data_IF_851502433275
#
_entry.id   IF_851502433275
#
_cell.length_a   1.000
_cell.length_b   1.000
_cell.length_c   1.000
_cell.angle_alpha   90.00
_cell.angle_beta   90.00
_cell.angle_gamma   90.00
#
_symmetry.space_group_name_H-M   'P 1'
#
loop_
_entity.id
_entity.type
_entity.pdbx_description
1 polymer ?
#
# COMPACT_ATOMS: atom_id res chain seq x y z
N UNK A 1 2.94 -4.25 -22.58
CA UNK A 1 3.94 -2.54 -23.15
C UNK A 1 3.51 -2.40 -21.43
N UNK A 2 2.06 -1.81 -21.03
CA UNK A 2 2.00 -0.88 -20.10
C UNK A 2 2.48 -1.84 -18.47
N UNK A 3 2.03 -2.84 -18.25
CA UNK A 3 2.86 -3.93 -17.01
C UNK A 3 4.36 -3.72 -16.99
N UNK A 4 4.90 -3.79 -18.18
CA UNK A 4 6.54 -3.42 -18.21
C UNK A 4 6.78 -1.98 -17.98
N UNK A 5 5.92 -0.93 -18.48
CA UNK A 5 6.16 0.40 -18.19
C UNK A 5 6.19 0.39 -16.62
N UNK A 6 5.20 0.18 -16.05
CA UNK A 6 4.63 -0.14 -14.46
C UNK A 6 6.33 -0.69 -13.29
N UNK A 7 6.58 -1.91 -14.11
CA UNK A 7 7.72 -2.38 -13.76
C UNK A 7 8.88 -1.60 -14.09
N UNK A 8 9.24 -1.19 -14.79
CA UNK A 8 10.27 0.16 -15.17
C UNK A 8 10.28 1.20 -14.09
N UNK A 9 8.95 1.62 -13.71
CA UNK A 9 8.75 2.85 -12.83
C UNK A 9 8.71 3.01 -11.42
N UNK A 10 8.87 1.41 -10.96
CA UNK A 10 8.80 0.89 -9.99
C UNK A 10 10.51 0.64 -9.44
N UNK A 11 10.96 0.29 -10.50
CA UNK A 11 12.65 0.41 -10.20
C UNK A 11 12.90 1.72 -10.59
N UNK A 12 12.17 3.00 -10.49
CA UNK A 12 12.92 4.06 -11.09
C UNK A 12 13.75 4.62 -12.33
N UNK A 13 13.52 3.34 -13.40
CA UNK A 13 13.97 3.60 -14.62
C UNK A 13 12.35 4.39 -15.68
N UNK A 14 12.57 5.39 -14.75
CA UNK A 14 11.07 6.40 -15.80
C UNK A 14 11.14 6.56 -17.28
N UNK A 15 12.58 6.62 -17.96
CA UNK A 15 12.57 7.21 -19.10
C UNK A 15 12.76 5.99 -19.62
N UNK A 16 12.48 4.69 -19.56
CA UNK A 16 12.12 4.08 -19.85
C UNK A 16 10.42 3.30 -19.73
N UNK A 17 10.02 3.97 -19.10
CA UNK A 17 8.81 3.82 -18.33
C UNK A 17 7.98 4.93 -19.20
N UNK A 18 8.43 6.03 -19.73
CA UNK A 18 7.91 6.79 -20.13
C UNK A 18 8.02 6.52 -21.86
N UNK A 19 9.09 5.92 -22.16
CA UNK A 19 9.22 5.72 -23.69
C UNK A 19 8.03 4.57 -24.00
N UNK A 20 7.86 3.77 -23.54
CA UNK A 20 7.10 2.49 -23.52
C UNK A 20 5.71 2.48 -23.51
N UNK A 21 5.26 3.84 -22.65
CA UNK A 21 3.84 4.38 -22.73
C UNK A 21 3.38 4.75 -23.84
N UNK A 22 4.25 6.39 -24.15
CA UNK A 22 4.47 7.08 -25.57
C UNK A 22 4.62 5.90 -26.73
N UNK A 23 5.27 4.71 -26.80
CA UNK A 23 4.97 3.52 -27.83
C UNK A 23 3.65 2.75 -27.74
N UNK A 24 3.31 2.92 -26.64
CA UNK A 24 1.77 2.38 -26.77
C UNK A 24 0.90 3.21 -26.66
N UNK A 25 0.89 4.59 -26.62
CA UNK A 25 -0.23 5.36 -26.93
C UNK A 25 -0.14 5.54 -28.26
N UNK A 26 0.65 5.97 -28.65
CA UNK A 26 1.04 5.63 -30.53
C UNK A 26 0.85 4.70 -31.08
N UNK A 27 0.42 3.66 -30.47
CA UNK A 27 0.06 2.34 -31.27
C UNK A 27 -1.53 2.54 -31.26
N UNK A 28 -1.91 3.12 -30.09
CA UNK A 28 -3.69 3.31 -30.23
C UNK A 28 -3.70 4.23 -30.93
N UNK A 29 -3.37 5.21 -31.36
CA UNK A 29 -3.80 6.62 -32.28
C UNK A 29 -3.62 5.96 -33.68
N UNK A 30 -2.51 5.30 -34.31
CA UNK A 30 -2.03 4.82 -35.23
C UNK A 30 -3.17 3.27 -35.50
N UNK A 31 -3.78 3.17 -34.92
CA UNK A 31 -4.75 2.07 -34.66
C UNK A 31 -6.44 2.43 -34.98
N UNK A 32 -6.44 4.00 -35.12
CA UNK A 32 -7.51 4.48 -35.11
C UNK A 32 -8.31 4.37 -33.76
N UNK A 33 -7.79 3.81 -32.84
CA UNK A 33 -8.44 4.01 -31.39
C UNK A 33 -8.02 5.07 -30.05
N UNK A 34 -9.08 4.96 -29.36
CA UNK A 34 -9.02 6.08 -28.24
C UNK A 34 -7.94 5.51 -27.34
N UNK A 35 -7.07 6.16 -26.94
CA UNK A 35 -5.57 6.03 -26.04
C UNK A 35 -6.62 6.17 -24.59
N UNK A 36 -6.30 5.30 -23.99
CA UNK A 36 -6.66 5.06 -22.67
C UNK A 36 -6.23 6.79 -21.76
N UNK A 37 -7.06 7.05 -21.05
CA UNK A 37 -6.66 8.35 -20.23
C UNK A 37 -5.11 8.15 -19.60
N UNK A 38 -5.73 6.89 -18.53
CA UNK A 38 -4.60 6.51 -17.61
C UNK A 38 -2.89 6.37 -18.32
N UNK A 39 -3.44 5.80 -19.36
CA UNK A 39 -1.59 5.47 -19.87
C UNK A 39 -0.83 7.15 -20.00
N UNK A 40 -1.65 8.03 -20.98
CA UNK A 40 -1.34 9.09 -21.10
C UNK A 40 -1.23 10.22 -19.95
N UNK A 41 -1.59 9.88 -19.03
CA UNK A 41 -1.62 10.33 -17.43
C UNK A 41 -0.41 9.99 -17.24
N UNK A 42 0.13 8.46 -16.96
CA UNK A 42 1.09 7.97 -16.99
C UNK A 42 2.30 8.28 -17.54
N UNK A 43 2.14 8.31 -18.84
CA UNK A 43 3.33 9.01 -19.87
C UNK A 43 3.52 10.11 -19.29
N UNK A 44 2.44 11.28 -18.88
CA UNK A 44 3.26 12.57 -18.55
C UNK A 44 3.60 12.46 -17.40
N UNK A 45 3.38 11.82 -16.15
CA UNK A 45 4.24 11.58 -15.14
C UNK A 45 5.69 11.08 -15.14
N UNK A 46 6.00 9.64 -16.10
CA UNK A 46 7.14 9.00 -16.09
C UNK A 46 7.77 10.06 -16.75
N UNK A 47 7.59 11.31 -17.80
CA UNK A 47 8.08 12.02 -18.58
C UNK A 47 9.12 13.08 -18.08
N UNK A 48 8.31 13.50 -16.78
CA UNK A 48 8.82 14.92 -16.09
C UNK A 48 9.36 14.05 -14.95
N UNK A 49 8.93 12.97 -14.28
CA UNK A 49 10.27 12.42 -13.21
C UNK A 49 11.31 12.19 -13.97
N UNK A 50 11.42 11.75 -15.07
CA UNK A 50 12.85 11.28 -15.94
C UNK A 50 14.00 12.61 -15.84
N UNK A 51 13.12 13.44 -15.78
CA UNK A 51 14.02 15.01 -15.69
C UNK A 51 14.62 15.50 -14.38
N UNK A 52 14.15 14.21 -12.98
CA UNK A 52 14.40 14.75 -11.87
C UNK A 52 15.72 14.33 -11.21
N UNK A 53 16.19 13.66 -11.65
CA UNK A 53 17.51 13.21 -11.47
C UNK A 53 16.42 11.40 -11.11
N UNK A 54 17.88 10.28 -11.12
CA UNK A 54 17.83 9.03 -10.97
C UNK A 54 16.90 8.33 -9.38
N UNK A 55 16.20 7.54 -8.79
CA UNK A 55 15.69 7.21 -7.70
C UNK A 55 16.92 6.38 -7.45
N UNK A 56 17.48 6.01 -6.23
CA UNK A 56 18.00 5.30 -5.24
C UNK A 56 18.32 5.18 -3.98
N UNK A 57 18.71 3.97 -3.08
CA UNK A 57 18.60 3.46 -2.39
C UNK A 57 19.91 3.68 -1.85
N UNK A 58 20.40 4.13 -0.65
CA UNK A 58 21.54 4.11 -0.15
C UNK A 58 21.63 3.41 1.52
N UNK A 59 22.08 1.82 1.07
CA UNK A 59 21.85 1.20 2.59
C UNK A 59 23.35 1.26 3.33
N UNK A 60 23.10 1.17 4.57
CA UNK A 60 24.15 0.88 5.40
C UNK A 60 24.27 -0.33 5.10
N UNK A 61 25.83 -1.37 6.03
CA UNK A 61 26.25 -2.38 5.63
C UNK A 61 25.44 -3.12 7.26
N UNK A 62 25.10 -2.61 8.09
CA UNK A 62 24.22 -3.20 8.99
C UNK A 62 22.44 -3.37 8.98
N UNK A 63 21.96 -3.71 9.98
CA UNK A 63 20.67 -3.54 10.24
C UNK A 63 20.16 -2.52 10.27
N UNK A 64 19.13 -2.21 9.87
CA UNK A 64 18.09 -0.45 9.92
C UNK A 64 17.13 -0.93 11.13
N UNK A 65 17.13 -0.31 12.22
CA UNK A 65 15.82 -0.04 12.96
C UNK A 65 15.06 0.87 12.83
N UNK A 66 13.78 0.80 12.72
CA UNK A 66 12.96 2.20 13.02
C UNK A 66 11.67 1.76 13.98
N UNK A 67 11.78 2.91 14.77
CA UNK A 67 10.44 2.44 16.02
C UNK A 67 9.28 2.82 15.03
N UNK A 68 8.57 1.71 15.38
CA UNK A 68 6.68 1.78 15.06
C UNK A 68 5.79 2.33 15.78
N UNK A 69 5.28 3.43 16.01
CA UNK A 69 4.25 3.94 16.35
C UNK A 69 2.78 3.47 16.46
N UNK A 70 2.00 2.80 16.96
CA UNK A 70 0.69 3.37 17.24
C UNK A 70 -0.15 4.70 17.44
N UNK A 71 -1.62 4.38 17.20
CA UNK A 71 -2.20 6.23 17.10
C UNK A 71 -2.49 6.02 18.77
N UNK A 72 -3.03 4.88 19.11
CA UNK A 72 -3.40 4.49 20.67
C UNK A 72 -2.51 4.00 21.56
N UNK A 73 -1.19 3.83 21.19
CA UNK A 73 -0.64 2.71 22.59
C UNK A 73 -0.41 1.51 22.29
N UNK A 74 -1.81 1.17 21.99
CA UNK A 74 -2.81 -0.02 22.11
C UNK A 74 -2.03 -1.06 21.25
N UNK A 75 -1.45 -2.14 21.06
CA UNK A 75 -1.06 -3.13 20.46
C UNK A 75 -2.09 -3.99 19.32
N UNK A 76 -3.25 -4.18 20.57
CA UNK A 76 -4.55 -5.26 20.45
C UNK A 76 -5.44 -4.11 19.47
N UNK A 77 -5.48 -2.69 19.75
CA UNK A 77 -6.41 -2.21 18.68
C UNK A 77 -5.58 -1.03 18.28
N UNK A 78 -4.39 -1.01 17.14
CA UNK A 78 -3.37 -0.06 16.90
C UNK A 78 -4.00 1.27 15.80
N UNK A 79 -5.62 0.83 15.58
CA UNK A 79 -5.95 2.05 14.64
C UNK A 79 -5.10 2.33 13.34
N UNK A 80 -3.80 3.26 13.77
CA UNK A 80 -3.07 3.06 12.77
C UNK A 80 -1.36 3.09 13.12
N UNK A 81 -0.82 2.55 12.11
CA UNK A 81 0.65 2.45 12.44
C UNK A 81 1.62 3.77 11.49
N UNK A 82 2.49 4.27 12.80
CA UNK A 82 3.54 5.17 12.28
C UNK A 82 4.68 5.08 11.96
N UNK A 83 5.59 5.52 11.25
CA UNK A 83 7.02 5.61 11.62
C UNK A 83 7.98 7.50 11.31
N UNK A 84 8.43 7.47 11.82
CA UNK A 84 9.51 9.01 12.22
C UNK A 84 10.13 8.65 11.16
N UNK A 85 10.11 9.97 9.84
CA UNK A 85 11.27 10.14 9.07
C UNK A 85 11.78 11.42 8.42
N UNK A 86 12.80 11.26 8.00
CA UNK A 86 13.16 12.61 7.75
C UNK A 86 13.24 13.44 6.41
N UNK A 87 12.42 13.87 5.94
CA UNK A 87 12.19 14.24 4.13
C UNK A 87 12.51 15.85 4.17
N UNK A 88 13.83 15.93 3.22
CA UNK A 88 14.80 17.04 3.22
C UNK A 88 14.65 18.08 4.39
N UNK A 89 15.43 17.27 5.26
CA UNK A 89 15.53 17.91 6.56
C UNK A 89 14.47 18.06 7.75
N UNK A 90 13.39 17.79 7.38
CA UNK A 90 12.15 18.18 8.15
C UNK A 90 11.69 16.45 8.81
N UNK A 91 11.84 16.76 9.80
CA UNK A 91 10.96 15.35 10.75
C UNK A 91 9.59 15.30 10.28
N UNK A 92 8.71 14.11 10.25
CA UNK A 92 7.58 14.19 9.74
C UNK A 92 6.86 12.85 10.06
N UNK A 93 6.11 12.42 10.93
CA UNK A 93 5.26 11.08 11.35
C UNK A 93 4.84 10.93 9.68
N UNK A 94 4.71 9.64 9.43
CA UNK A 94 4.18 8.88 8.17
C UNK A 94 3.87 7.51 8.77
N UNK A 95 2.79 7.49 7.76
CA UNK A 95 1.95 5.77 7.56
C UNK A 95 3.08 5.35 6.93
N UNK A 96 3.36 3.77 7.14
CA UNK A 96 4.51 3.20 6.39
C UNK A 96 3.50 1.77 5.95
N UNK A 97 2.91 2.49 4.50
CA UNK A 97 1.45 2.07 3.74
C UNK A 97 1.92 0.62 3.01
N UNK A 98 1.61 -0.75 3.03
CA UNK A 98 1.76 -2.09 1.72
C UNK A 98 0.81 -1.57 1.11
N UNK A 99 -0.67 -1.03 1.89
CA UNK A 99 -1.76 -1.07 0.92
C UNK A 99 -1.59 0.46 -0.26
N UNK A 100 -0.37 1.06 -0.17
CA UNK A 100 -0.44 2.51 -0.93
C UNK A 100 0.52 2.01 -2.31
N UNK A 101 0.13 1.95 -3.31
CA UNK A 101 1.00 1.67 -4.43
C UNK A 101 2.15 2.95 -4.66
N UNK A 102 1.72 4.09 -4.02
CA UNK A 102 2.52 5.15 -4.15
C UNK A 102 2.58 5.84 -2.89
N UNK A 103 3.66 6.51 -2.97
CA UNK A 103 4.24 7.75 -1.89
C UNK A 103 3.30 9.11 -1.75
N UNK A 104 2.41 9.57 -1.17
CA UNK A 104 1.43 10.67 -0.69
C UNK A 104 2.18 11.52 0.40
N UNK A 105 1.56 12.63 -0.06
CA UNK A 105 2.49 13.72 0.93
C UNK A 105 0.91 15.00 0.78
N UNK A 106 0.46 15.62 1.80
CA UNK A 106 -0.49 17.21 1.91
C UNK A 106 -0.13 17.67 1.41
N UNK A 107 -0.73 18.94 0.61
CA UNK A 107 0.41 20.32 0.09
C UNK A 107 0.02 21.39 1.41
N UNK A 108 0.21 20.82 2.46
CA UNK A 108 0.45 21.51 3.72
C UNK A 108 2.04 21.17 4.33
N UNK A 109 2.32 20.07 3.45
CA UNK A 109 3.88 19.67 4.24
C UNK A 109 4.76 19.71 3.28
N UNK A 110 4.14 19.77 1.68
CA UNK A 110 5.28 19.83 0.69
C UNK A 110 5.18 21.55 0.88
N UNK A 111 4.35 22.54 1.47
CA UNK A 111 5.06 24.06 1.12
C UNK A 111 5.94 24.16 2.57
N UNK A 112 5.62 23.47 3.61
CA UNK A 112 6.23 22.72 5.06
C UNK A 112 7.80 23.16 4.10
N UNK A 113 8.16 21.80 3.61
CA UNK A 113 9.24 21.06 3.15
C UNK A 113 9.83 21.76 2.21
N UNK A 114 9.36 22.77 1.67
CA UNK A 114 9.40 24.23 0.20
C UNK A 114 10.05 23.42 -0.82
N UNK A 115 9.07 22.60 -1.08
CA UNK A 115 9.32 21.46 -2.18
C UNK A 115 8.30 22.07 -3.59
N UNK A 116 8.73 21.74 -4.95
CA UNK A 116 8.66 22.58 -6.33
C UNK A 116 7.58 21.40 -6.62
N UNK A 117 6.41 22.04 -6.74
CA UNK A 117 5.41 20.96 -6.99
C UNK A 117 5.59 21.21 -8.30
N UNK A 118 5.44 19.79 -9.53
CA UNK A 118 5.63 19.73 -10.88
C UNK A 118 4.60 19.42 -11.48
N UNK A 119 3.78 20.15 -11.90
CA UNK A 119 2.25 19.94 -12.39
C UNK A 119 2.20 18.69 -13.22
N UNK A 120 0.99 17.70 -13.19
CA UNK A 120 0.86 16.60 -14.10
C UNK A 120 -0.43 16.93 -14.60
N UNK A 121 -0.69 16.17 -15.94
CA UNK A 121 -2.14 15.78 -16.14
C UNK A 121 -2.51 14.93 -14.16
N UNK A 122 -4.13 15.42 -15.01
CA UNK A 122 -4.58 15.00 -13.19
C UNK A 122 -4.89 13.41 -13.55
N UNK A 123 -4.35 12.93 -12.40
CA UNK A 123 -4.13 11.47 -12.08
C UNK A 123 -5.35 11.06 -10.94
N UNK A 124 -6.46 10.45 -11.14
CA UNK A 124 -7.06 9.79 -10.07
C UNK A 124 -6.75 8.53 -9.51
N UNK A 125 -6.38 8.95 -8.03
CA UNK A 125 -5.77 8.00 -7.39
C UNK A 125 -7.06 7.31 -6.96
N UNK A 126 -6.76 5.55 -7.14
CA UNK A 126 -7.49 4.61 -6.45
C UNK A 126 -7.06 4.20 -4.96
N UNK A 127 -7.60 5.20 -3.79
CA UNK A 127 -8.17 4.75 -2.64
C UNK A 127 -9.21 4.21 -2.26
N UNK A 128 -9.74 4.60 -1.09
CA UNK A 128 -11.33 3.95 -0.51
C UNK A 128 -11.88 4.72 -1.14
N UNK A 129 -11.27 6.26 -1.75
CA UNK A 129 -11.95 7.07 -2.48
C UNK A 129 -11.12 7.46 -3.78
N UNK A 130 -11.63 8.20 -4.81
CA UNK A 130 -11.13 9.23 -5.05
C UNK A 130 -10.47 10.38 -5.29
N UNK A 131 -9.35 10.49 -5.00
CA UNK A 131 -8.73 12.05 -4.85
C UNK A 131 -7.68 12.42 -5.88
N UNK A 132 -7.89 13.84 -6.24
CA UNK A 132 -7.58 14.16 -7.54
C UNK A 132 -5.76 14.40 -6.55
N UNK A 133 -4.90 14.12 -7.43
CA UNK A 133 -3.17 14.88 -7.38
C UNK A 133 -3.29 16.27 -8.00
N UNK A 134 -2.45 16.73 -6.43
CA UNK A 134 -2.47 18.63 -7.09
C UNK A 134 -0.85 18.73 -7.88
N UNK A 135 -0.97 17.65 -8.26
CA UNK A 135 1.37 17.04 -9.15
C UNK A 135 1.63 16.43 -8.15
N UNK A 136 3.02 16.24 -8.16
CA UNK A 136 4.32 15.95 -8.07
C UNK A 136 5.57 16.56 -7.19
N UNK A 137 5.85 15.67 -6.78
CA UNK A 137 7.16 16.36 -5.47
C UNK A 137 8.39 15.31 -5.48
N UNK A 138 9.30 15.64 -5.86
CA UNK A 138 10.23 14.56 -5.91
C UNK A 138 11.56 15.12 -4.49
N UNK A 139 11.02 14.49 -3.68
CA UNK A 139 12.23 14.66 -2.59
C UNK A 139 13.80 14.47 -2.82
N UNK A 140 14.87 15.64 -2.46
CA UNK A 140 16.13 15.43 -2.50
C UNK A 140 16.39 13.77 -1.88
N UNK A 141 16.14 13.79 -0.25
CA UNK A 141 16.03 13.08 0.44
C UNK A 141 14.99 12.47 1.52
N UNK A 142 14.77 11.05 1.73
CA UNK A 142 14.07 10.74 2.40
C UNK A 142 14.68 9.99 3.47
N UNK A 143 14.88 9.80 4.80
CA UNK A 143 15.84 9.16 5.77
C UNK A 143 14.95 8.40 6.55
N UNK A 144 15.16 6.82 6.82
CA UNK A 144 14.84 6.00 7.93
C UNK A 144 15.45 5.38 8.92
N UNK A 145 15.86 6.01 9.59
CA UNK A 145 17.26 6.18 10.15
C UNK A 145 18.29 5.92 9.79
N UNK A 146 19.37 5.04 9.39
CA UNK A 146 20.05 4.95 8.22
C UNK A 146 20.25 4.98 6.98
N UNK A 147 19.18 4.70 6.68
CA UNK A 147 18.17 4.26 5.29
C UNK A 147 18.40 5.56 4.63
N UNK A 148 18.71 5.58 3.39
CA UNK A 148 18.31 6.75 2.23
C UNK A 148 17.96 6.72 1.35
N UNK A 149 16.92 7.16 1.00
CA UNK A 149 16.32 7.15 -0.33
C UNK A 149 16.56 8.72 -1.01
N UNK A 150 16.89 8.29 -2.06
CA UNK A 150 17.55 9.91 -3.00
C UNK A 150 15.94 9.70 -4.22
N UNK A 151 16.00 11.46 -4.81
CA UNK A 151 15.22 11.51 -6.16
C UNK A 151 13.50 10.79 -5.88
N UNK A 152 13.20 10.70 -4.87
CA UNK A 152 12.13 9.87 -4.27
C UNK A 152 10.73 10.73 -4.65
N UNK A 153 9.72 10.62 -5.28
CA UNK A 153 8.62 11.27 -5.98
C UNK A 153 7.31 10.77 -4.64
N UNK A 154 6.90 11.86 -4.90
CA UNK A 154 5.23 11.77 -4.12
C UNK A 154 4.39 12.71 -4.49
N UNK A 155 3.03 11.98 -4.74
CA UNK A 155 1.91 12.84 -5.33
C UNK A 155 1.55 13.89 -4.20
N UNK A 156 1.16 14.64 -4.61
CA UNK A 156 0.73 15.99 -3.50
C UNK A 156 -0.52 16.03 -3.51
N UNK A 157 -1.95 15.76 -2.69
CA UNK A 157 -2.89 15.30 -2.20
C UNK A 157 -3.64 16.44 -1.43
N UNK A 158 -5.01 17.15 -1.30
CA UNK A 158 -5.96 17.38 -0.25
C UNK A 158 -5.96 16.06 0.45
N UNK A 159 -5.29 15.46 1.40
CA UNK A 159 -6.25 14.09 2.69
C UNK A 159 -7.59 14.46 2.96
N UNK A 160 -8.26 15.42 2.95
CA UNK A 160 -9.34 16.27 3.54
C UNK A 160 -10.43 15.46 2.69
N UNK A 161 -11.56 15.28 3.49
CA UNK A 161 -13.01 14.66 3.29
C UNK A 161 -14.06 15.37 3.08
N UNK A 162 -15.54 15.22 2.94
CA UNK A 162 -16.24 16.34 3.11
C UNK A 162 -16.67 16.13 4.48
N UNK A 163 -16.17 15.28 5.55
CA UNK A 163 -16.86 15.15 6.90
C UNK A 163 -15.66 16.01 7.94
N UNK A 164 -16.09 16.86 8.46
CA UNK A 164 -15.71 17.67 9.51
C UNK A 164 -15.17 16.99 10.64
N UNK A 165 -15.68 16.04 11.18
CA UNK A 165 -14.81 15.10 11.88
C UNK A 165 -13.95 14.13 11.61
N UNK A 166 -13.81 13.56 10.63
CA UNK A 166 -12.68 12.80 9.85
C UNK A 166 -11.80 14.17 9.49
N UNK A 167 -11.45 14.87 9.26
CA UNK A 167 -10.33 15.84 8.73
C UNK A 167 -9.99 16.44 10.42
N UNK A 168 -10.88 16.46 11.37
CA UNK A 168 -10.42 17.13 12.77
C UNK A 168 -9.52 15.44 13.43
N UNK A 169 -10.14 14.47 12.73
CA UNK A 169 -9.35 13.27 13.77
C UNK A 169 -7.66 13.05 12.51
N UNK A 170 -8.34 13.61 11.35
CA UNK A 170 -6.88 13.49 10.60
C UNK A 170 -5.59 14.98 11.05
N UNK A 171 -6.15 15.48 11.46
CA UNK A 171 -5.22 16.91 12.43
C UNK A 171 -5.02 16.27 13.71
N UNK A 172 -5.38 16.29 14.41
CA UNK A 172 -5.31 15.29 15.81
C UNK A 172 -3.95 13.93 15.21
N UNK A 173 -4.43 13.43 14.67
CA UNK A 173 -3.28 11.76 13.95
C UNK A 173 -1.93 12.95 13.54
N UNK A 174 -2.07 14.05 13.01
CA UNK A 174 -0.79 14.86 12.43
C UNK A 174 -0.14 14.01 11.16
N UNK A 175 -1.54 13.43 10.53
CA UNK A 175 -1.63 12.35 9.17
C UNK A 175 -1.35 13.75 7.94
N UNK A 176 0.16 13.05 7.84
CA UNK A 176 0.74 14.20 6.54
C UNK A 176 1.07 14.04 5.21
N UNK A 177 1.97 12.44 5.76
CA UNK A 177 3.06 11.25 4.33
C UNK A 177 2.43 10.24 4.44
N UNK A 178 2.50 9.21 3.68
CA UNK A 178 2.64 7.97 3.02
C UNK A 178 3.70 7.52 2.70
N UNK A 179 3.94 6.67 2.92
CA UNK A 179 5.30 6.05 2.80
C UNK A 179 4.59 4.96 1.91
N UNK A 180 4.83 4.53 0.60
CA UNK A 180 4.35 3.34 -0.09
C UNK A 180 5.02 2.16 -0.21
N UNK A 181 4.54 1.12 -1.60
CA UNK A 181 5.54 0.42 -1.84
C UNK A 181 6.59 0.20 -2.46
N UNK A 182 6.73 1.58 -3.32
CA UNK A 182 7.80 1.88 -4.01
C UNK A 182 9.10 1.68 -2.37
N UNK A 183 9.29 2.51 -1.95
CA UNK A 183 10.13 2.32 -1.29
C UNK A 183 10.28 0.78 -0.35
N UNK A 184 9.49 -0.30 -0.62
CA UNK A 184 9.74 -1.10 0.53
C UNK A 184 10.71 -2.16 -0.66
N UNK A 185 10.26 -2.13 -2.03
CA UNK A 185 10.75 -3.39 -3.25
C UNK A 185 11.96 -3.17 -2.97
N UNK A 186 13.22 -2.43 -3.28
CA UNK A 186 14.44 -2.52 -3.21
C UNK A 186 15.56 -2.53 -1.87
N UNK A 187 14.55 -3.10 -0.83
CA UNK A 187 15.03 -3.60 -0.05
C UNK A 187 15.36 -4.96 0.31
N UNK A 188 14.72 -5.43 -0.52
CA UNK A 188 15.21 -7.49 -0.82
C UNK A 188 14.23 -7.92 0.56
N UNK A 189 14.21 -7.60 2.10
CA UNK A 189 13.60 -8.00 2.57
C UNK A 189 13.45 -6.65 3.80
N UNK A 190 11.89 -7.28 4.52
CA UNK A 190 11.64 -6.37 5.80
C UNK A 190 11.00 -6.64 6.37
N UNK A 191 11.29 -6.92 7.90
CA UNK A 191 10.21 -7.15 8.94
C UNK A 191 9.88 -6.76 9.87
N UNK A 192 8.62 -6.50 9.87
CA UNK A 192 7.91 -5.43 11.02
C UNK A 192 7.48 -6.77 12.38
N UNK A 193 8.72 -6.09 13.09
CA UNK A 193 8.78 -7.02 14.50
C UNK A 193 7.76 -5.96 15.11
N UNK A 194 6.58 -6.70 15.78
CA UNK A 194 6.08 -6.01 16.63
C UNK A 194 5.99 -6.21 17.99
N UNK A 195 6.51 -7.45 18.67
CA UNK A 195 7.08 -7.67 20.23
C UNK A 195 8.30 -6.22 20.27
N UNK A 196 9.57 -5.94 19.19
CA UNK A 196 9.77 -4.65 19.58
C UNK A 196 9.38 -3.19 19.44
N UNK A 197 8.30 -3.61 18.19
CA UNK A 197 7.77 -2.30 18.08
C UNK A 197 8.90 -1.62 17.02
N UNK A 198 9.27 -2.16 16.19
CA UNK A 198 10.32 -2.00 15.00
C UNK A 198 10.26 -2.86 13.80
N UNK A 199 10.04 -1.74 12.50
CA UNK A 199 10.66 -1.89 11.36
C UNK A 199 11.83 -2.16 11.13
N UNK A 200 12.53 -3.76 10.52
CA UNK A 200 13.52 -3.51 10.74
C UNK A 200 13.74 -3.97 9.01
N UNK A 201 15.14 -3.63 8.90
CA UNK A 201 15.73 -3.50 7.41
C UNK A 201 17.13 -4.22 7.43
N UNK A 202 17.23 -5.56 7.02
CA UNK A 202 18.31 -6.84 7.45
C UNK A 202 19.29 -6.15 6.48
N UNK A 203 20.53 -5.79 6.95
CA UNK A 203 21.64 -5.87 5.90
C UNK A 203 22.05 -6.60 4.61
N UNK A 204 20.97 -8.00 5.52
CA UNK A 204 21.17 -9.18 3.94
C UNK A 204 19.82 -9.83 4.17
N UNK A 205 18.84 -10.19 3.64
CA UNK A 205 18.11 -10.51 3.00
C UNK A 205 18.06 -12.69 4.01
N UNK A 206 17.15 -13.09 4.52
CA UNK A 206 16.90 -14.44 4.68
C UNK A 206 17.37 -15.17 3.47
N UNK A 207 18.41 -16.28 2.88
CA UNK A 207 18.90 -17.08 2.21
C UNK A 207 17.45 -17.64 1.93
N UNK A 208 17.14 -18.37 0.56
CA UNK A 208 15.77 -19.21 0.28
C UNK A 208 15.28 -20.23 0.90
N UNK A 209 14.73 -20.71 1.50
CA UNK A 209 14.26 -21.24 2.50
C UNK A 209 13.45 -22.64 1.34
N UNK A 210 12.88 -22.98 2.83
CA UNK A 210 11.75 -24.10 2.35
C UNK A 210 10.32 -23.23 2.17
N UNK A 211 10.41 -22.00 1.46
CA UNK A 211 9.29 -21.52 1.48
C UNK A 211 8.80 -21.40 -0.23
N UNK A 212 8.10 -21.76 -0.58
CA UNK A 212 7.35 -21.52 -2.39
C UNK A 212 7.29 -19.73 -2.32
N UNK A 213 7.30 -19.25 -3.27
CA UNK A 213 6.77 -17.70 -3.58
C UNK A 213 5.37 -18.10 -2.89
N UNK A 214 4.65 -16.92 -2.17
CA UNK A 214 3.33 -17.03 -2.45
C UNK A 214 2.55 -15.62 -1.98
N UNK A 215 3.30 -14.43 -2.92
CA UNK A 215 2.63 -13.03 -3.28
C UNK A 215 3.32 -12.94 -4.46
N UNK A 216 2.83 -12.17 -5.35
CA UNK A 216 3.21 -11.29 -6.32
C UNK A 216 2.81 -9.33 -6.07
N UNK A 217 3.57 -8.88 -6.99
CA UNK A 217 3.15 -7.29 -7.36
C UNK A 217 2.26 -7.04 -8.51
N UNK A 218 1.34 -6.64 -8.50
CA UNK A 218 0.42 -6.15 -8.89
C UNK A 218 0.79 -4.89 -9.86
N UNK A 219 0.05 -4.38 -11.10
CA UNK A 219 -0.04 -2.79 -11.38
C UNK A 219 0.29 -1.93 -11.04
N UNK A 220 -0.98 -2.11 -10.16
CA UNK A 220 -1.26 -0.97 -8.95
C UNK A 220 -0.21 -0.89 -7.48
N UNK A 221 0.98 -1.96 -8.00
CA UNK A 221 2.14 -1.81 -7.25
C UNK A 221 1.70 -2.48 -6.11
N UNK A 222 0.43 -3.34 -5.39
CA UNK A 222 0.31 -3.63 -4.02
C UNK A 222 0.57 -5.36 -4.21
N UNK A 223 0.87 -5.84 -2.70
CA UNK A 223 1.87 -7.15 -2.82
C UNK A 223 -0.23 -8.01 -2.60
N UNK A 224 0.05 -8.72 -3.48
CA UNK A 224 -0.76 -9.58 -3.48
C UNK A 224 -0.52 -11.10 -2.74
N UNK A 225 -0.96 -11.30 -2.08
CA UNK A 225 -0.77 -12.42 -1.55
C UNK A 225 -1.66 -13.95 -1.47
N UNK A 226 -1.19 -14.91 -2.22
CA UNK A 226 -1.94 -16.32 -2.11
C UNK A 226 -2.33 -17.16 -0.97
N UNK A 227 -3.17 -17.21 -0.59
CA UNK A 227 -3.47 -17.44 0.54
C UNK A 227 -4.58 -18.99 0.44
N UNK A 228 -4.34 -20.10 1.32
CA UNK A 228 -5.49 -21.14 1.12
C UNK A 228 -6.37 -20.79 2.23
N UNK A 229 -7.80 -20.44 1.73
CA UNK A 229 -9.16 -20.55 2.65
C UNK A 229 -9.28 -21.36 3.11
N UNK A 230 -9.38 -21.53 4.78
CA UNK A 230 -9.51 -23.17 5.24
C UNK A 230 -11.02 -23.28 5.03
N UNK A 231 -12.07 -22.60 4.53
CA UNK A 231 -13.57 -22.59 4.64
C UNK A 231 -13.71 -23.34 3.01
N UNK A 232 -13.19 -23.08 1.92
CA UNK A 232 -13.44 -23.47 0.79
C UNK A 232 -12.17 -24.56 0.03
N UNK A 233 -11.15 -24.71 0.93
CA UNK A 233 -10.09 -25.21 0.68
C UNK A 233 -9.14 -24.83 -0.73
N UNK A 234 -9.53 -23.56 -1.06
CA UNK A 234 -8.94 -22.91 -2.66
C UNK A 234 -7.91 -21.50 -2.16
N UNK A 235 -6.89 -21.27 -3.11
CA UNK A 235 -5.96 -20.27 -3.36
C UNK A 235 -7.29 -19.40 -3.06
N UNK A 236 -6.74 -18.17 -2.39
CA UNK A 236 -7.61 -17.14 -2.49
C UNK A 236 -6.35 -16.08 -2.51
N UNK A 237 -7.04 -14.71 -3.05
CA UNK A 237 -6.20 -13.20 -3.43
C UNK A 237 -6.01 -12.10 -2.42
N UNK A 238 -5.33 -12.27 -1.69
CA UNK A 238 -4.98 -10.97 -0.65
C UNK A 238 -3.81 -9.78 -0.73
N UNK A 239 -4.82 -9.02 -0.35
CA UNK A 239 -3.86 -7.73 -0.27
C UNK A 239 -3.72 -7.50 1.47
N UNK A 240 -2.06 -7.61 1.64
CA UNK A 240 -1.56 -6.95 2.66
C UNK A 240 -1.38 -5.58 2.87
N UNK A 241 -2.21 -4.51 4.18
CA UNK A 241 -2.26 -3.54 4.22
C UNK A 241 -1.81 -3.06 5.53
N UNK A 242 -1.03 -2.22 5.61
CA UNK A 242 -0.46 -2.29 6.75
C UNK A 242 -1.00 -0.43 7.08
N UNK A 243 -1.90 -0.01 6.35
CA UNK A 243 -2.45 1.24 6.57
C UNK A 243 -3.68 0.79 7.31
N UNK A 244 -4.32 -0.29 7.10
CA UNK A 244 -5.55 -0.38 7.25
C UNK A 244 -5.26 -1.04 8.87
N UNK A 245 -6.69 -0.05 9.24
CA UNK A 245 -7.16 -0.45 10.58
C UNK A 245 -7.82 -2.14 11.13
N UNK A 246 -8.20 -2.43 10.15
CA UNK A 246 -9.03 -3.89 10.15
C UNK A 246 -8.58 -4.47 9.05
N UNK A 247 -9.13 -6.58 9.15
CA UNK A 247 -9.11 -7.19 8.86
C UNK A 247 -10.24 -7.64 7.44
N UNK A 248 -10.75 -7.43 6.21
CA UNK A 248 -11.63 -7.84 5.74
C UNK A 248 -12.02 -8.71 4.41
N UNK A 249 -13.34 -9.28 4.35
CA UNK A 249 -13.49 -10.37 3.29
C UNK A 249 -14.04 -9.28 2.27
N UNK A 250 -13.74 -9.28 1.44
CA UNK A 250 -14.68 -7.87 0.16
C UNK A 250 -15.29 -9.29 -0.24
N UNK A 251 -16.56 -8.54 -1.14
CA UNK A 251 -17.64 -9.08 -1.83
C UNK A 251 -17.59 -9.86 -2.69
N UNK A 252 -15.97 -9.64 -3.28
CA UNK A 252 -15.66 -10.66 -4.48
C UNK A 252 -15.76 -11.58 -3.57
N UNK A 253 -14.94 -12.00 -2.45
CA UNK A 253 -14.90 -13.08 -1.35
C UNK A 253 -16.27 -13.43 -1.42
N UNK A 254 -17.31 -12.58 -1.17
CA UNK A 254 -18.83 -13.12 -0.72
C UNK A 254 -19.52 -14.25 -2.06
N UNK A 255 -19.10 -13.48 -3.06
CA UNK A 255 -19.97 -13.70 -4.01
C UNK A 255 -19.58 -15.15 -4.87
N UNK A 256 -17.92 -15.42 -4.39
CA UNK A 256 -16.86 -16.76 -4.86
C UNK A 256 -18.11 -17.53 -3.66
N UNK A 257 -17.85 -17.74 -2.46
CA UNK A 257 -18.65 -18.14 -1.81
C UNK A 257 -20.24 -18.01 -0.76
N UNK A 258 -21.35 -17.63 -1.96
CA UNK A 258 -22.20 -16.95 -1.64
C UNK A 258 -23.25 -18.05 -0.96
N UNK A 259 -22.96 -19.07 -1.30
CA UNK A 259 -23.41 -20.96 -0.71
C UNK A 259 -23.35 -21.07 0.48
N UNK A 260 -22.18 -20.35 1.35
CA UNK A 260 -22.03 -20.49 2.44
C UNK A 260 -22.32 -19.40 3.27
N UNK A 261 -22.91 -18.29 3.05
CA UNK A 261 -23.83 -17.29 3.27
C UNK A 261 -25.15 -17.00 3.34
N UNK A 262 -25.80 -18.32 2.57
CA UNK A 262 -27.56 -18.44 2.40
C UNK A 262 -27.99 -18.31 4.05
N UNK A 263 -29.00 -17.49 4.05
CA UNK A 263 -29.79 -17.43 5.36
C UNK A 263 -29.13 -16.46 6.48
N UNK A 264 -27.74 -16.02 5.91
CA UNK A 264 -27.68 -15.05 6.73
C UNK A 264 -27.36 -13.81 6.72
N UNK A 265 -28.35 -12.89 7.79
CA UNK A 265 -28.70 -11.34 7.43
C UNK A 265 -27.36 -10.62 7.53
N UNK A 266 -26.71 -9.74 6.76
CA UNK A 266 -25.84 -8.43 7.85
C UNK A 266 -26.55 -8.18 8.75
N UNK A 267 -25.66 -8.48 10.20
CA UNK A 267 -26.23 -7.58 11.27
C UNK A 267 -25.24 -6.83 11.74
N UNK A 268 -24.46 -6.42 11.04
CA UNK A 268 -23.59 -5.26 11.07
C UNK A 268 -23.32 -4.14 9.75
N UNK A 269 -22.22 -3.32 10.37
CA UNK A 269 -22.14 -2.52 9.57
C UNK A 269 -20.46 -1.39 9.63
N UNK A 270 -19.57 -1.82 8.99
CA UNK A 270 -18.64 -1.18 8.78
C UNK A 270 -18.21 0.22 8.34
N UNK A 271 -17.61 1.53 8.68
CA UNK A 271 -16.96 2.54 8.24
C UNK A 271 -15.75 2.44 7.73
N UNK A 272 -15.64 2.28 6.63
CA UNK A 272 -14.14 2.44 5.89
C UNK A 272 -13.94 3.94 5.12
N UNK A 273 -13.00 4.59 5.79
CA UNK A 273 -12.33 5.41 5.56
C UNK A 273 -11.28 5.41 5.10
N UNK A 274 -10.91 6.24 3.96
CA UNK A 274 -9.44 6.47 2.88
C UNK A 274 -9.81 7.68 2.69
N UNK A 275 -8.78 8.54 1.82
CA UNK A 275 -8.55 9.81 1.06
C UNK A 275 -9.47 9.91 0.48
N UNK A 276 -10.08 10.97 0.48
CA UNK A 276 -11.41 11.44 0.25
C UNK A 276 -13.22 11.31 0.26
N UNK A 277 -13.04 9.84 1.10
CA UNK A 277 -14.72 9.51 1.23
C UNK A 277 -14.95 8.86 2.84
N UNK A 278 -15.71 8.39 3.35
CA UNK A 278 -15.76 7.35 3.83
C UNK A 278 -17.55 6.88 3.64
N UNK A 279 -17.07 5.50 3.78
CA UNK A 279 -18.31 4.70 3.41
C UNK A 279 -18.81 4.10 4.05
N UNK A 280 -19.85 3.21 4.31
CA UNK A 280 -20.76 2.62 5.12
C UNK A 280 -21.17 1.54 4.53
N UNK A 281 -20.69 0.38 4.58
CA UNK A 281 -20.56 -1.31 4.20
C UNK A 281 -21.70 -1.88 5.24
N UNK A 282 -22.59 -2.83 4.62
CA UNK A 282 -22.97 -3.72 5.21
C UNK A 282 -22.23 -4.91 5.37
N UNK A 283 -22.26 -5.98 6.99
CA UNK A 283 -21.07 -6.89 6.65
C UNK A 283 -21.71 -8.19 7.71
N UNK A 284 -21.43 -8.87 7.34
CA UNK A 284 -21.62 -10.47 8.18
C UNK A 284 -20.48 -10.87 9.02
N UNK A 285 -20.17 -10.99 10.29
CA UNK A 285 -18.92 -11.31 10.69
C UNK A 285 -19.01 -12.74 10.68
N UNK A 286 -17.70 -13.06 10.38
CA UNK A 286 -17.71 -14.44 10.47
C UNK A 286 -16.12 -15.03 11.61
N UNK A 287 -16.07 -16.26 11.60
CA UNK A 287 -14.72 -16.51 11.81
C UNK A 287 -14.10 -17.31 10.81
N UNK A 288 -12.83 -16.97 10.56
CA UNK A 288 -12.24 -17.34 9.12
C UNK A 288 -10.94 -17.56 9.42
N UNK A 289 -10.57 -18.52 8.42
CA UNK A 289 -9.43 -19.58 9.13
C UNK A 289 -8.67 -19.63 7.66
N UNK A 290 -7.63 -19.37 7.52
CA UNK A 290 -6.39 -19.49 6.12
C UNK A 290 -5.03 -20.13 6.87
N UNK A 291 -4.08 -20.70 5.59
CA UNK A 291 -3.08 -21.25 5.45
C UNK A 291 -2.12 -20.09 4.86
N UNK A 292 -1.06 -19.67 5.23
CA UNK A 292 -0.40 -18.96 4.90
C UNK A 292 1.43 -19.60 4.88
N UNK A 293 2.19 -19.97 4.15
CA UNK A 293 3.41 -20.40 4.16
C UNK A 293 3.63 -21.76 4.83
N UNK A 294 2.23 -22.50 4.73
CA UNK A 294 2.22 -23.62 5.29
C UNK A 294 1.72 -23.88 6.81
N UNK A 295 1.20 -22.68 7.32
CA UNK A 295 0.79 -22.10 8.69
C UNK A 295 -0.39 -22.36 8.96
N UNK A 296 -1.11 -22.44 9.24
CA UNK A 296 -2.89 -22.30 9.81
C UNK A 296 -3.20 -20.98 10.47
N UNK A 297 -3.61 -19.91 10.34
CA UNK A 297 -4.34 -19.04 11.28
C UNK A 297 -5.72 -18.90 11.71
N UNK A 298 -6.44 -18.53 12.31
CA UNK A 298 -8.06 -18.23 12.75
C UNK A 298 -8.00 -17.03 13.19
N UNK A 299 -8.99 -16.15 12.48
CA UNK A 299 -9.19 -15.30 12.84
C UNK A 299 -10.62 -15.06 13.37
N UNK A 300 -11.24 -14.37 14.57
CA UNK A 300 -12.61 -14.13 14.34
C UNK A 300 -13.11 -12.50 14.34
N UNK A 301 -14.88 -12.89 14.25
CA UNK A 301 -14.97 -11.60 14.05
C UNK A 301 -14.81 -11.01 12.84
N UNK A 302 -14.27 -11.20 11.34
CA UNK A 302 -14.18 -10.66 10.33
C UNK A 302 -14.83 -10.48 9.96
N UNK A 303 -15.25 -9.04 9.14
CA UNK A 303 -16.52 -8.61 8.53
C UNK A 303 -16.30 -9.27 6.69
N UNK A 304 -17.27 -9.54 6.40
CA UNK A 304 -17.84 -10.41 5.12
C UNK A 304 -18.44 -9.41 4.60
N UNK A 305 -17.83 -8.33 3.41
CA UNK A 305 -18.63 -7.42 2.72
C UNK A 305 -19.60 -8.05 1.95
N UNK A 306 -20.87 -7.80 2.43
CA UNK A 306 -22.00 -8.53 1.14
C UNK A 306 -21.65 -7.80 0.20
N UNK A 307 -22.08 -6.60 0.58
CA UNK A 307 -22.51 -5.31 -1.01
C UNK A 307 -21.67 -4.46 -1.21
N UNK A 308 -20.48 -4.27 -2.47
CA UNK A 308 -20.08 -3.27 -2.96
C UNK A 308 -20.39 -2.41 -3.85
N UNK A 309 -20.32 -1.29 -4.17
CA UNK A 309 -20.30 -0.63 -5.25
C UNK A 309 -18.64 -0.84 -6.39
N UNK A 310 -18.04 -1.00 -5.13
CA UNK A 310 -16.04 -0.91 -5.89
C UNK A 310 -16.12 -2.22 -6.27
N UNK A 311 -15.40 -2.53 -7.26
CA UNK A 311 -14.98 -4.15 -7.89
C UNK A 311 -13.96 -4.14 -7.59
N UNK A 312 -13.40 -4.83 -6.34
CA UNK A 312 -12.57 -5.42 -5.86
C UNK A 312 -11.74 -6.20 -6.83
N UNK A 313 -10.35 -5.85 -6.98
CA UNK A 313 -9.61 -7.11 -7.39
C UNK A 313 -9.14 -8.16 -6.64
N UNK A 314 -9.39 -7.78 -5.76
CA UNK A 314 -8.57 -9.16 -4.27
C UNK A 314 -10.13 -9.58 -3.10
N UNK A 315 -9.79 -10.72 -2.73
CA UNK A 315 -10.81 -11.79 -1.93
C UNK A 315 -10.88 -10.98 -0.65
N UNK A 316 -9.59 -10.74 -0.08
CA UNK A 316 -9.35 -10.44 1.53
C UNK A 316 -8.18 -9.43 1.58
N UNK A 317 -8.28 -8.16 1.93
CA UNK A 317 -7.51 -7.44 2.76
C UNK A 317 -7.01 -7.74 4.18
N UNK A 318 -5.79 -8.14 4.66
CA UNK A 318 -5.13 -8.42 6.24
C UNK A 318 -4.63 -6.96 6.14
N UNK A 319 -5.44 -6.76 7.61
CA UNK A 319 -5.04 -5.52 8.26
C UNK A 319 -4.36 -5.09 9.39
N UNK A 320 -3.76 -4.83 10.05
CA UNK A 320 -3.02 -4.18 11.04
C UNK A 320 -3.47 -5.35 12.34
N UNK A 321 -4.90 -5.20 12.71
CA UNK A 321 -4.81 -6.05 14.16
C UNK A 321 -4.66 -7.55 13.81
N UNK A 322 -4.52 -8.46 12.38
CA UNK A 322 -4.22 -9.24 12.30
C UNK A 322 -2.77 -9.74 12.12
N UNK A 323 -1.91 -8.78 11.63
CA UNK A 323 -0.34 -8.68 11.58
C UNK A 323 0.27 -8.30 12.82
N UNK A 324 -0.38 -7.64 13.90
CA UNK A 324 0.14 -7.86 15.36
C UNK A 324 -0.62 -8.42 15.72
N UNK A 325 -1.37 -9.62 15.72
CA UNK A 325 -1.59 -10.61 16.48
C UNK A 325 -0.10 -11.37 16.21
N UNK A 326 0.34 -11.68 15.55
CA UNK A 326 1.67 -12.20 15.67
C UNK A 326 3.09 -11.55 16.13
N UNK A 327 3.64 -12.14 16.44
CA UNK A 327 5.05 -11.43 16.98
C UNK A 327 5.86 -10.56 15.98
N UNK A 328 5.96 -11.11 14.46
CA UNK A 328 6.55 -10.65 13.42
C UNK A 328 5.91 -10.86 12.20
N UNK A 329 5.81 -9.63 11.23
CA UNK A 329 5.58 -9.99 9.71
C UNK A 329 6.83 -9.89 8.77
N UNK A 330 7.20 -11.09 8.24
CA UNK A 330 8.48 -10.69 7.05
C UNK A 330 7.61 -10.58 5.76
N UNK A 331 8.69 -9.84 4.95
CA UNK A 331 8.14 -9.70 3.90
C UNK A 331 9.48 -10.21 2.62
N UNK A 332 9.89 -11.07 2.01
CA UNK A 332 11.13 -11.24 1.54
C UNK A 332 10.93 -11.13 -0.36
N UNK A 333 11.11 -9.87 -0.72
CA UNK A 333 11.04 -9.13 -2.14
C UNK A 333 12.15 -10.11 -2.75
N UNK A 334 13.14 -10.22 -2.78
CA UNK A 334 13.95 -11.61 -3.34
C UNK A 334 13.63 -12.95 -3.75
N UNK A 335 13.10 -13.65 -2.55
CA UNK A 335 12.15 -14.71 -2.76
C UNK A 335 11.22 -14.86 -3.61
N UNK A 336 10.20 -13.55 -3.06
CA UNK A 336 8.72 -13.50 -3.39
C UNK A 336 8.10 -14.14 -2.49
N UNK A 337 7.96 -14.64 -0.91
CA UNK A 337 7.46 -15.04 -0.11
C UNK A 337 7.09 -13.93 1.04
N UNK A 338 6.39 -14.16 1.78
CA UNK A 338 5.59 -13.48 3.72
C UNK A 338 5.77 -13.94 4.27
N UNK A 339 5.55 -14.37 5.32
CA UNK A 339 5.41 -15.04 6.79
C UNK A 339 4.76 -14.24 7.61
N UNK A 340 4.24 -14.87 8.91
CA UNK A 340 4.32 -14.50 9.90
C UNK A 340 5.36 -15.16 11.12
N UNK A 341 5.81 -14.79 12.05
CA UNK A 341 6.59 -15.45 13.00
C UNK A 341 5.98 -15.21 14.50
N UNK A 342 5.48 -16.31 15.13
CA UNK A 342 5.08 -16.80 16.34
C UNK A 342 6.04 -16.68 17.25
#
# INVERSE_FOLDING_TARGET
MYFMAEDYATLGHYDKASALLHSLNEAYRKGGQAVNPVFEAYEDVYSKLSKCGTFSVERPNNNVSVPLLTHTGNRKNPEMMFIMANINGQEVKCTYDSGAGINVMTTKFAERIKATVIQTKNIQMLGMSYADSKGLVVVDSLKLGDLVYRNLPFFVVDMRTDNPLANKKLEELGYECVIGTQTMMPLDEICFDFDRMQLVIPASYTPTPTYAPNFYHSPQRLYHLSLTDGRSGRKIDAIVDTGASGTILTNRYYKKNENCFTGRMATDSLRTAGVGSVNVVKTIPVSWTFTLAGEQYTETNIPVIRSSEQNEEYDCRIGLPTLMAHRKFIINFKNMWMRFED
#
